data_IF_854903523517
#
_entry.id   IF_854903523517
#
_cell.length_a   1.000
_cell.length_b   1.000
_cell.length_c   1.000
_cell.angle_alpha   90.00
_cell.angle_beta   90.00
_cell.angle_gamma   90.00
#
_symmetry.space_group_name_H-M   'P 1'
#
loop_
_entity.id
_entity.type
_entity.pdbx_description
1 polymer ?
#
# COMPACT_ATOMS: atom_id res chain seq x y z
N UNK A 1 3.09 21.86 13.83
CA UNK A 1 2.89 21.75 12.33
C UNK A 1 4.15 20.66 11.98
N UNK A 2 4.73 20.23 13.21
CA UNK A 2 6.33 19.34 12.72
C UNK A 2 5.38 17.76 12.89
N UNK A 3 4.63 17.27 13.73
CA UNK A 3 4.18 16.25 13.73
C UNK A 3 3.55 15.20 12.67
N UNK A 4 2.63 16.21 12.21
CA UNK A 4 2.00 15.98 11.15
C UNK A 4 2.47 15.63 9.45
N UNK A 5 4.01 16.59 9.46
CA UNK A 5 4.53 16.13 8.10
C UNK A 5 5.69 14.73 8.68
N UNK A 6 6.14 14.83 9.87
CA UNK A 6 7.00 13.73 10.14
C UNK A 6 6.49 12.32 10.01
N UNK A 7 5.23 12.11 10.23
CA UNK A 7 3.99 10.93 10.02
C UNK A 7 3.99 11.01 8.49
N UNK A 8 3.80 11.75 8.18
CA UNK A 8 3.34 11.61 6.18
C UNK A 8 4.74 11.30 5.96
N UNK A 9 6.16 11.25 6.10
CA UNK A 9 7.27 10.68 6.10
C UNK A 9 7.46 9.96 5.93
N UNK A 10 7.13 9.18 7.52
CA UNK A 10 7.08 8.22 7.66
C UNK A 10 6.58 7.35 7.04
N UNK A 11 5.37 7.28 6.53
CA UNK A 11 4.23 6.51 5.44
C UNK A 11 4.51 6.63 4.50
N UNK A 12 5.12 7.60 3.82
CA UNK A 12 6.00 7.64 2.69
C UNK A 12 6.85 6.54 2.55
N UNK A 13 8.06 6.54 3.30
CA UNK A 13 9.16 5.47 3.58
C UNK A 13 8.37 3.41 3.65
N UNK A 14 7.19 4.05 3.53
CA UNK A 14 6.45 2.60 4.03
C UNK A 14 6.13 1.93 2.62
N UNK A 15 5.94 0.30 2.03
CA UNK A 15 5.90 -0.23 0.86
C UNK A 15 4.57 -0.31 0.09
N UNK A 16 3.73 -0.71 1.10
CA UNK A 16 2.23 -0.69 0.63
C UNK A 16 1.15 0.19 1.61
N UNK A 17 0.34 0.40 1.40
CA UNK A 17 -0.73 0.48 2.58
C UNK A 17 -1.31 -0.20 3.88
N UNK A 18 -0.89 -1.37 2.72
CA UNK A 18 -1.08 -2.40 4.64
C UNK A 18 -0.12 -1.72 5.78
N UNK A 19 0.69 -2.17 5.43
CA UNK A 19 2.16 -1.07 6.32
C UNK A 19 1.40 0.10 6.52
N UNK A 20 1.19 0.74 5.96
CA UNK A 20 0.78 2.02 6.21
C UNK A 20 -0.09 2.35 7.37
N UNK A 21 -1.44 1.15 7.45
CA UNK A 21 -2.27 1.04 8.24
C UNK A 21 -1.94 0.59 9.68
N UNK A 22 -1.10 -0.35 9.21
CA UNK A 22 -0.84 -1.44 10.33
C UNK A 22 0.15 -0.31 11.41
N UNK A 23 1.48 0.61 10.95
CA UNK A 23 1.87 1.77 11.51
C UNK A 23 0.75 2.58 12.29
N UNK A 24 0.06 3.16 11.47
CA UNK A 24 -0.85 4.06 12.30
C UNK A 24 -1.74 3.38 13.18
N UNK A 25 -2.07 1.85 12.79
CA UNK A 25 -2.77 1.37 14.09
C UNK A 25 -1.63 1.26 15.83
N UNK A 26 -0.15 0.69 15.39
CA UNK A 26 0.35 0.52 16.41
C UNK A 26 0.62 2.09 17.29
N UNK A 27 0.75 3.45 16.79
CA UNK A 27 0.60 4.40 17.44
C UNK A 27 -0.51 4.82 18.23
N UNK A 28 -1.56 4.30 17.78
CA UNK A 28 -2.84 4.33 18.12
C UNK A 28 -3.14 3.47 19.70
N UNK A 29 -2.57 2.65 19.46
CA UNK A 29 -2.56 1.26 21.11
C UNK A 29 -1.40 1.38 21.51
N UNK A 30 -0.35 2.35 21.70
CA UNK A 30 0.75 2.42 22.17
C UNK A 30 0.90 2.97 23.70
N UNK A 31 0.72 2.00 24.94
CA UNK A 31 0.12 2.66 25.90
C UNK A 31 1.35 3.66 26.42
N UNK A 32 2.90 4.09 26.33
CA UNK A 32 3.52 4.66 26.61
C UNK A 32 2.99 6.29 25.90
N UNK A 33 2.31 6.56 24.87
CA UNK A 33 1.84 7.39 24.27
C UNK A 33 0.87 7.41 24.89
N UNK A 34 0.78 9.07 25.43
CA UNK A 34 -0.18 10.02 26.07
C UNK A 34 -1.51 9.93 24.90
N UNK A 35 -2.84 10.38 25.31
CA UNK A 35 -3.82 10.53 24.91
C UNK A 35 -4.21 11.81 23.98
N UNK A 36 -3.47 13.10 24.60
CA UNK A 36 -2.95 14.46 24.56
C UNK A 36 -1.72 14.06 23.65
N UNK A 37 -1.45 13.66 23.54
CA UNK A 37 -0.02 13.46 22.64
C UNK A 37 -0.22 13.60 21.05
N UNK A 38 0.67 14.79 20.84
CA UNK A 38 0.37 15.37 19.57
C UNK A 38 0.32 14.50 17.94
N UNK A 39 1.35 13.36 18.25
CA UNK A 39 1.50 11.88 17.65
C UNK A 39 0.56 11.54 17.18
N UNK A 40 -0.23 11.44 18.27
CA UNK A 40 -1.73 10.80 18.64
C UNK A 40 -2.49 11.12 17.95
N UNK A 41 -2.93 12.27 18.28
CA UNK A 41 -3.83 13.38 17.42
C UNK A 41 -3.76 13.98 16.20
N UNK A 42 -2.38 14.03 15.39
CA UNK A 42 -1.85 13.77 13.84
C UNK A 42 -2.45 12.39 13.04
N UNK A 43 -2.02 10.97 14.10
CA UNK A 43 -2.51 9.88 13.28
C UNK A 43 -4.16 9.59 13.73
N UNK A 44 -5.03 10.30 14.39
CA UNK A 44 -6.09 10.05 14.66
C UNK A 44 -6.57 11.03 13.33
N UNK A 45 -6.21 11.72 13.27
CA UNK A 45 -6.86 12.75 11.79
C UNK A 45 -6.47 11.93 10.41
N UNK A 46 -5.75 11.10 10.38
CA UNK A 46 -5.21 10.57 9.29
C UNK A 46 -6.17 9.47 9.33
N UNK A 47 -6.23 8.80 9.80
CA UNK A 47 -7.24 7.48 10.32
C UNK A 47 -8.74 7.98 10.03
N UNK A 48 -9.16 9.39 10.49
CA UNK A 48 -10.36 9.53 10.59
C UNK A 48 -10.49 9.78 8.76
N UNK A 49 -9.58 10.62 8.52
CA UNK A 49 -9.73 11.02 7.36
C UNK A 49 -10.16 10.26 5.70
N UNK A 50 -9.53 8.77 6.25
CA UNK A 50 -9.15 7.88 5.43
C UNK A 50 -7.85 8.44 4.93
N UNK A 51 -6.96 8.91 5.16
CA UNK A 51 -5.88 9.36 4.06
C UNK A 51 -5.17 8.47 3.55
N UNK A 52 -4.03 7.20 4.05
CA UNK A 52 -4.09 6.14 3.35
C UNK A 52 -4.56 5.93 1.86
N UNK A 53 -5.50 5.46 2.11
CA UNK A 53 -6.75 5.38 0.94
C UNK A 53 -7.07 6.62 -0.22
N UNK A 54 -7.19 7.85 0.33
CA UNK A 54 -7.10 8.67 -0.36
C UNK A 54 -5.90 9.25 -1.23
N UNK A 55 -4.64 9.12 -0.54
CA UNK A 55 -3.59 9.72 -0.82
C UNK A 55 -2.34 8.72 -1.18
N UNK A 56 -2.26 7.96 -0.81
CA UNK A 56 -1.44 6.29 -1.62
C UNK A 56 -2.71 5.48 -2.16
N UNK A 57 -3.71 6.01 -2.94
CA UNK A 57 -4.69 5.26 -3.88
C UNK A 57 -3.74 5.04 -4.91
N UNK A 58 -2.45 3.71 -4.69
CA UNK A 58 -2.09 2.73 -6.07
C UNK A 58 -3.82 2.81 -6.96
N UNK A 59 -3.27 3.21 -8.22
CA UNK A 59 -4.64 3.37 -9.33
C UNK A 59 -4.53 1.96 -9.23
N UNK A 60 -6.04 1.14 -8.96
CA UNK A 60 -6.83 0.28 -8.82
C UNK A 60 -6.10 -0.51 -10.45
N UNK A 61 -6.24 0.47 -11.38
CA UNK A 61 -5.48 0.27 -12.95
C UNK A 61 -4.01 0.03 -13.16
N UNK A 62 -3.37 0.22 -12.31
CA UNK A 62 -2.14 0.06 -12.46
C UNK A 62 -1.95 -1.27 -11.95
N UNK A 63 -2.54 -1.85 -10.62
CA UNK A 63 -2.86 -2.97 -10.15
C UNK A 63 -3.14 -4.04 -11.30
N UNK A 64 -3.97 -3.75 -11.37
CA UNK A 64 -4.77 -4.34 -12.60
C UNK A 64 -4.11 -4.49 -13.71
N UNK A 65 -3.27 -3.68 -14.46
CA UNK A 65 -2.16 -3.87 -15.61
C UNK A 65 -0.98 -4.50 -15.17
N UNK A 66 -0.45 -4.23 -13.95
CA UNK A 66 0.26 -5.30 -13.51
C UNK A 66 0.04 -6.47 -13.76
N UNK A 67 -1.12 -7.46 -12.85
CA UNK A 67 -1.68 -8.36 -12.84
C UNK A 67 -2.01 -8.79 -14.27
N UNK A 68 -2.51 -8.12 -15.35
CA UNK A 68 -3.16 -8.63 -16.54
C UNK A 68 -1.70 -9.17 -17.28
N UNK A 69 -0.76 -8.00 -17.53
CA UNK A 69 0.66 -8.46 -18.02
C UNK A 69 1.57 -9.66 -17.29
N UNK A 70 1.14 -10.07 -16.21
CA UNK A 70 1.81 -11.04 -15.79
C UNK A 70 0.78 -12.31 -16.53
N UNK A 71 -0.58 -12.31 -16.31
CA UNK A 71 -0.99 -13.79 -16.91
C UNK A 71 -1.18 -13.57 -18.37
N UNK A 72 -1.19 -12.27 -19.21
CA UNK A 72 -0.55 -12.14 -20.60
C UNK A 72 0.94 -13.41 -20.87
N UNK A 73 1.73 -12.63 -19.96
CA UNK A 73 3.00 -13.33 -20.35
C UNK A 73 3.39 -15.14 -19.95
N UNK A 74 2.55 -15.43 -19.38
CA UNK A 74 2.05 -16.89 -18.60
C UNK A 74 1.11 -17.73 -19.82
N UNK A 75 0.59 -17.26 -20.39
CA UNK A 75 -0.06 -17.68 -21.74
C UNK A 75 0.77 -17.34 -22.65
N UNK A 76 1.30 -16.56 -23.16
CA UNK A 76 1.97 -16.74 -24.00
C UNK A 76 3.74 -17.85 -24.38
N UNK A 77 3.70 -18.20 -23.04
CA UNK A 77 4.68 -19.22 -22.90
C UNK A 77 3.78 -20.75 -23.01
N UNK A 78 2.96 -20.70 -22.35
CA UNK A 78 2.06 -21.74 -22.76
C UNK A 78 1.81 -22.18 -24.14
N UNK A 79 1.40 -20.67 -25.13
CA UNK A 79 0.79 -21.33 -26.15
C UNK A 79 2.25 -21.83 -27.14
N UNK A 80 3.59 -21.00 -26.67
CA UNK A 80 4.61 -21.14 -27.67
C UNK A 80 5.16 -22.89 -26.97
N UNK A 81 4.80 -23.08 -25.84
CA UNK A 81 5.18 -24.78 -25.90
C UNK A 81 4.53 -25.58 -26.81
N UNK A 82 2.84 -25.51 -26.26
CA UNK A 82 1.57 -25.99 -27.43
C UNK A 82 1.99 -26.07 -29.12
N UNK A 83 2.52 -24.97 -29.56
CA UNK A 83 3.12 -24.87 -30.46
C UNK A 83 4.05 -25.77 -31.27
N UNK A 84 5.13 -26.11 -30.12
CA UNK A 84 6.19 -26.51 -30.34
C UNK A 84 6.28 -27.84 -30.44
N UNK A 85 5.24 -28.13 -29.53
CA UNK A 85 4.97 -29.82 -29.55
C UNK A 85 4.25 -30.16 -30.64
N UNK A 86 3.13 -29.29 -31.19
CA UNK A 86 2.61 -29.78 -33.03
C UNK A 86 3.32 -29.82 -34.13
N UNK A 87 4.64 -29.04 -33.68
CA UNK A 87 5.50 -29.19 -35.04
C UNK A 87 6.65 -30.16 -34.71
N UNK A 88 6.38 -31.39 -34.18
CA UNK A 88 7.43 -32.54 -33.85
C UNK A 88 6.30 -33.26 -34.26
#
# INVERSE_FOLDING_TARGET
MNELHELIKQLDSLPNNTARKDFLNSIQRDPELSRHHLRRLACNILVQDNFVEKYYRVSFSEMLKKTFLKIISIFQKVIKRINRKLKR
#
